data_IF_317813753784
#
_entry.id   IF_317813753784
#
_cell.length_a   1.000
_cell.length_b   1.000
_cell.length_c   1.000
_cell.angle_alpha   90.00
_cell.angle_beta   90.00
_cell.angle_gamma   90.00
#
_symmetry.space_group_name_H-M   'P 1'
#
loop_
_entity.id
_entity.type
_entity.pdbx_description
1 polymer ?
#
# COMPACT_ATOMS: atom_id res chain seq x y z
N UNK A 1 5.67 0.64 -30.01
CA UNK A 1 6.43 1.47 -28.99
C UNK A 1 5.26 1.67 -28.13
N UNK A 2 4.39 1.97 -28.55
CA UNK A 2 3.23 1.97 -27.17
C UNK A 2 3.47 1.15 -26.50
N UNK A 3 3.73 -0.02 -26.71
CA UNK A 3 3.11 -1.31 -26.06
C UNK A 3 4.42 -1.23 -24.34
N UNK A 4 5.29 -0.61 -25.11
CA UNK A 4 6.00 -0.53 -23.85
C UNK A 4 5.58 0.56 -22.52
N UNK A 5 5.24 1.77 -22.81
CA UNK A 5 4.96 2.50 -22.40
C UNK A 5 3.58 1.83 -21.50
N UNK A 6 2.65 1.27 -21.95
CA UNK A 6 1.63 0.40 -21.57
C UNK A 6 1.80 -0.40 -20.68
N UNK A 7 3.44 -1.22 -21.09
CA UNK A 7 3.94 -2.26 -19.76
C UNK A 7 4.60 -1.41 -18.73
N UNK A 8 4.84 -0.21 -18.48
CA UNK A 8 5.67 0.77 -17.45
C UNK A 8 4.11 1.15 -16.63
N UNK A 9 3.43 1.60 -17.64
CA UNK A 9 1.96 1.48 -16.71
C UNK A 9 1.26 0.39 -16.20
N UNK A 10 1.51 -0.94 -16.64
CA UNK A 10 0.79 -2.27 -16.20
C UNK A 10 1.42 -2.12 -14.97
N UNK A 11 2.49 -2.33 -14.98
CA UNK A 11 3.75 -2.69 -13.48
C UNK A 11 3.56 -0.73 -12.76
N UNK A 12 3.49 -0.19 -13.09
CA UNK A 12 3.33 1.28 -12.04
C UNK A 12 2.11 1.39 -11.92
N UNK A 13 0.80 0.39 -12.14
CA UNK A 13 -0.50 0.95 -12.55
C UNK A 13 -1.35 1.30 -11.32
N UNK A 14 -1.31 3.20 -11.57
CA UNK A 14 -1.55 3.84 -10.04
C UNK A 14 -2.96 3.34 -9.79
N UNK A 15 -3.65 3.02 -8.66
CA UNK A 15 -4.47 3.24 -7.88
C UNK A 15 -5.37 4.21 -8.17
N UNK A 16 -5.04 5.15 -8.62
CA UNK A 16 -5.36 6.32 -8.77
C UNK A 16 -6.22 6.82 -9.96
N UNK A 17 -5.92 5.63 -10.56
CA UNK A 17 -6.85 5.41 -12.26
C UNK A 17 -8.00 4.89 -11.89
N UNK A 18 -8.46 4.04 -10.94
CA UNK A 18 -9.85 3.89 -9.94
C UNK A 18 -10.57 5.54 -9.39
N UNK A 19 -10.95 5.27 -11.29
CA UNK A 19 -12.21 6.82 -10.92
C UNK A 19 -12.62 7.16 -9.90
N UNK A 20 -12.89 7.88 -9.38
CA UNK A 20 -14.13 8.58 -8.10
C UNK A 20 -15.20 7.98 -8.57
N UNK A 21 -15.56 8.09 -9.79
CA UNK A 21 -16.85 7.39 -10.01
C UNK A 21 -16.91 5.42 -9.71
N UNK A 22 -15.82 5.08 -9.45
CA UNK A 22 -15.54 3.31 -9.70
C UNK A 22 -15.32 3.33 -7.73
N UNK A 23 -15.52 4.14 -7.08
CA UNK A 23 -16.15 4.40 -5.65
C UNK A 23 -17.21 4.66 -5.25
N UNK A 24 -17.41 5.52 -6.15
CA UNK A 24 -18.68 6.19 -5.21
C UNK A 24 -19.99 6.09 -6.05
N UNK A 25 -19.87 5.21 -7.49
CA UNK A 25 -20.82 5.21 -8.64
C UNK A 25 -21.11 3.60 -8.53
N UNK A 26 -22.12 3.42 -9.29
CA UNK A 26 -22.74 2.49 -10.17
C UNK A 26 -21.57 1.57 -10.56
N UNK A 27 -20.68 0.14 -10.48
CA UNK A 27 -19.52 -0.45 -11.02
C UNK A 27 -20.16 -1.37 -11.84
N UNK A 28 -19.52 -1.64 -12.87
CA UNK A 28 -19.78 -3.46 -13.68
C UNK A 28 -18.45 -4.25 -13.35
N UNK A 29 -18.92 -5.29 -12.85
CA UNK A 29 -17.85 -6.69 -12.21
C UNK A 29 -18.05 -7.62 -12.81
N UNK A 30 -17.03 -8.49 -13.07
CA UNK A 30 -17.18 -10.01 -13.38
C UNK A 30 -16.34 -10.76 -12.01
N UNK A 31 -16.48 -12.06 -12.51
CA UNK A 31 -16.41 -12.69 -11.23
C UNK A 31 -15.81 -14.10 -11.47
N UNK A 32 -14.57 -14.47 -11.05
CA UNK A 32 -13.61 -15.77 -12.08
C UNK A 32 -14.66 -16.82 -10.84
N UNK A 33 -14.83 -17.83 -12.22
CA UNK A 33 -15.21 -19.02 -12.12
C UNK A 33 -14.19 -20.01 -11.65
N UNK A 34 -13.18 -19.55 -11.93
CA UNK A 34 -11.98 -20.72 -11.35
C UNK A 34 -10.67 -19.57 -10.90
N UNK A 35 -9.88 -20.19 -10.25
CA UNK A 35 -8.47 -19.45 -10.03
C UNK A 35 -8.01 -19.27 -11.74
N UNK A 36 -7.29 -18.20 -11.98
CA UNK A 36 -7.26 -17.43 -13.21
C UNK A 36 -6.21 -16.30 -12.85
N UNK A 37 -5.55 -15.98 -14.02
CA UNK A 37 -4.71 -14.70 -14.07
C UNK A 37 -5.31 -13.28 -15.01
N UNK A 38 -4.81 -12.12 -14.59
CA UNK A 38 -4.80 -10.74 -15.09
C UNK A 38 -3.70 -11.19 -16.26
N UNK A 39 -3.35 -11.05 -17.32
CA UNK A 39 -2.42 -11.00 -17.71
C UNK A 39 -2.01 -9.53 -18.58
N UNK A 40 -0.77 -9.08 -19.11
CA UNK A 40 -0.84 -7.89 -19.76
C UNK A 40 -1.45 -7.57 -20.81
N UNK A 41 -1.52 -8.75 -21.97
CA UNK A 41 -2.52 -8.87 -23.06
C UNK A 41 -3.50 -9.67 -23.58
N UNK A 42 -4.61 -9.53 -23.94
CA UNK A 42 -5.66 -10.86 -24.41
C UNK A 42 -4.19 -11.94 -25.08
N UNK A 43 -3.20 -12.88 -24.23
CA UNK A 43 -2.95 -13.96 -24.62
C UNK A 43 -2.60 -15.39 -23.33
N UNK A 44 -2.40 -15.93 -24.31
CA UNK A 44 -1.91 -17.17 -22.95
C UNK A 44 -0.67 -17.33 -22.81
N UNK A 45 0.35 -16.64 -23.53
CA UNK A 45 1.58 -16.72 -23.48
C UNK A 45 1.97 -15.19 -23.04
N UNK A 46 0.83 -13.86 -22.67
CA UNK A 46 1.28 -12.89 -22.20
C UNK A 46 2.03 -12.79 -20.92
N UNK A 47 2.67 -11.82 -20.14
CA UNK A 47 2.58 -11.92 -19.09
C UNK A 47 1.88 -11.67 -18.08
N UNK A 48 1.76 -12.66 -16.88
CA UNK A 48 1.04 -12.75 -15.60
C UNK A 48 1.42 -11.62 -14.95
N UNK A 49 0.57 -10.60 -14.31
CA UNK A 49 0.08 -9.03 -14.05
C UNK A 49 -0.22 -10.01 -12.20
N UNK A 50 -1.63 -10.59 -12.03
CA UNK A 50 -2.18 -10.73 -11.15
C UNK A 50 -2.71 -12.00 -11.44
N UNK A 51 -2.39 -12.49 -10.06
CA UNK A 51 -3.48 -13.93 -9.60
C UNK A 51 -4.51 -13.58 -9.50
N UNK A 52 -6.09 -14.16 -9.37
CA UNK A 52 -7.04 -14.20 -8.97
C UNK A 52 -8.03 -15.32 -8.68
N UNK A 53 -8.17 -15.57 -7.21
CA UNK A 53 -8.84 -16.86 -7.04
C UNK A 53 -10.25 -16.87 -7.23
N UNK A 54 -10.63 -18.76 -7.60
CA UNK A 54 -12.17 -18.34 -7.74
C UNK A 54 -12.88 -17.67 -6.43
N UNK A 55 -14.06 -16.70 -7.35
CA UNK A 55 -14.82 -16.20 -6.41
C UNK A 55 -14.53 -14.56 -6.24
N UNK A 56 -13.62 -14.30 -6.34
CA UNK A 56 -13.17 -12.95 -6.33
C UNK A 56 -13.83 -12.27 -7.44
N UNK A 57 -14.09 -10.91 -7.39
CA UNK A 57 -14.28 -10.56 -8.49
C UNK A 57 -13.68 -8.95 -8.82
N UNK A 58 -13.03 -8.65 -10.48
CA UNK A 58 -12.70 -7.59 -10.60
C UNK A 58 -13.75 -6.73 -11.56
N UNK A 59 -13.09 -5.57 -11.99
CA UNK A 59 -13.87 -4.37 -12.08
C UNK A 59 -13.72 -4.61 -13.96
N UNK A 60 -14.95 -4.67 -14.66
CA UNK A 60 -14.93 -4.59 -15.57
C UNK A 60 -14.68 -3.55 -16.26
N UNK A 61 -14.16 -3.85 -17.58
CA UNK A 61 -13.71 -2.42 -18.58
C UNK A 61 -14.22 -2.25 -19.57
N UNK A 62 -14.17 -3.54 -20.30
CA UNK A 62 -14.51 -3.83 -21.82
C UNK A 62 -13.98 -5.22 -22.46
N UNK A 63 -15.22 -5.81 -23.23
CA UNK A 63 -14.53 -7.09 -24.24
C UNK A 63 -14.55 -6.65 -25.57
N UNK A 64 -13.64 -8.11 -25.47
CA UNK A 64 -12.57 -8.14 -26.56
C UNK A 64 -12.67 -9.65 -26.98
N UNK A 65 -13.32 -9.99 -28.22
CA UNK A 65 -13.35 -11.22 -28.52
C UNK A 65 -13.22 -12.43 -27.37
N UNK A 66 -12.59 -12.75 -27.37
CA UNK A 66 -12.45 -14.06 -25.81
C UNK A 66 -11.78 -13.44 -24.69
N UNK A 67 -11.53 -12.41 -24.89
CA UNK A 67 -10.75 -11.52 -23.71
C UNK A 67 -11.67 -10.36 -23.45
N UNK A 68 -11.37 -10.51 -21.98
CA UNK A 68 -11.72 -9.01 -21.13
C UNK A 68 -11.07 -8.31 -20.64
N UNK A 69 -11.36 -6.89 -20.90
CA UNK A 69 -10.38 -5.90 -19.87
C UNK A 69 -10.82 -5.83 -18.71
N UNK A 70 -9.94 -5.77 -17.72
CA UNK A 70 -10.25 -5.75 -16.21
C UNK A 70 -9.44 -4.79 -15.44
N UNK A 71 -10.02 -4.26 -14.61
CA UNK A 71 -8.98 -3.55 -13.42
C UNK A 71 -9.30 -4.53 -11.98
N UNK A 72 -8.17 -4.88 -11.36
CA UNK A 72 -8.34 -6.07 -10.04
C UNK A 72 -8.64 -4.78 -8.69
N UNK A 73 -8.88 -5.28 -7.65
CA UNK A 73 -8.71 -4.67 -6.36
C UNK A 73 -7.22 -4.07 -6.08
N UNK A 74 -6.05 -4.55 -6.48
CA UNK A 74 -4.92 -4.47 -6.25
C UNK A 74 -4.41 -2.87 -7.43
N UNK A 75 -5.69 -2.57 -8.27
CA UNK A 75 -5.46 -1.55 -9.27
C UNK A 75 -4.79 -2.28 -10.47
N UNK A 76 -3.94 -3.54 -10.44
CA UNK A 76 -3.86 -4.04 -11.83
C UNK A 76 -4.73 -3.74 -13.34
N UNK A 77 -4.65 -3.14 -14.65
CA UNK A 77 -5.37 -3.62 -15.36
C UNK A 77 -4.58 -4.54 -16.23
N UNK A 78 -5.54 -5.06 -16.71
CA UNK A 78 -5.17 -6.20 -17.92
C UNK A 78 -6.13 -6.92 -18.68
N UNK A 79 -5.86 -8.14 -19.33
CA UNK A 79 -6.78 -8.98 -19.82
C UNK A 79 -7.08 -10.87 -18.97
N UNK A 80 -8.26 -10.89 -18.88
CA UNK A 80 -8.33 -12.20 -18.28
C UNK A 80 -9.69 -12.86 -19.68
N UNK A 81 -9.58 -14.25 -19.82
CA UNK A 81 -10.78 -14.97 -20.82
C UNK A 81 -11.79 -14.35 -20.47
N UNK A 82 -13.02 -14.14 -21.23
CA UNK A 82 -14.34 -14.40 -21.17
C UNK A 82 -14.73 -15.35 -20.56
N UNK A 83 -13.88 -16.85 -20.65
CA UNK A 83 -14.60 -18.03 -20.48
C UNK A 83 -14.83 -18.62 -18.91
N UNK A 84 -12.98 -18.08 -18.52
CA UNK A 84 -13.29 -17.79 -16.74
C UNK A 84 -13.66 -16.96 -16.25
N UNK A 85 -14.85 -16.01 -16.52
CA UNK A 85 -15.55 -15.06 -15.45
C UNK A 85 -17.27 -15.29 -15.84
N UNK A 86 -17.75 -14.92 -14.80
CA UNK A 86 -19.25 -14.64 -15.03
C UNK A 86 -19.44 -13.73 -16.26
N UNK A 87 -21.01 -13.77 -16.53
CA UNK A 87 -21.64 -12.65 -16.87
C UNK A 87 -21.40 -11.21 -16.39
N UNK A 88 -21.16 -10.23 -17.18
CA UNK A 88 -21.46 -8.68 -16.20
C UNK A 88 -22.25 -8.51 -15.56
N UNK A 89 -22.41 -7.69 -14.15
CA UNK A 89 -23.13 -7.15 -13.30
C UNK A 89 -22.88 -6.07 -12.91
N UNK A 90 -23.64 -5.30 -12.34
CA UNK A 90 -23.49 -4.16 -12.16
C UNK A 90 -23.86 -3.94 -10.46
N UNK A 91 -22.82 -3.20 -9.96
CA UNK A 91 -23.45 -2.99 -8.28
C UNK A 91 -22.67 -1.69 -7.90
N UNK A 92 -23.97 -1.26 -6.67
CA UNK A 92 -23.05 0.24 -6.08
C UNK A 92 -21.99 -0.38 -4.71
N UNK A 93 -20.70 -0.12 -5.04
CA UNK A 93 -20.09 -0.94 -3.95
C UNK A 93 -20.79 -0.34 -2.47
N UNK A 94 -20.61 -1.10 -1.45
CA UNK A 94 -20.53 -0.29 0.14
C UNK A 94 -18.93 0.40 0.23
N UNK A 95 -19.18 1.63 0.13
CA UNK A 95 -18.06 2.26 0.77
C UNK A 95 -18.12 2.59 1.85
N UNK A 96 -18.98 2.36 2.90
CA UNK A 96 -19.06 2.66 4.32
C UNK A 96 -18.16 2.40 4.79
N UNK A 97 -16.87 3.23 4.87
CA UNK A 97 -15.28 2.91 5.42
C UNK A 97 -15.52 3.70 6.81
N UNK A 98 -15.97 2.59 7.71
CA UNK A 98 -15.74 2.89 9.43
C UNK A 98 -13.95 3.01 9.48
N UNK A 99 -13.76 4.43 10.04
CA UNK A 99 -12.13 4.14 10.29
C UNK A 99 -12.19 3.65 11.51
N UNK A 100 -11.32 2.02 11.32
CA UNK A 100 -10.97 1.55 12.97
C UNK A 100 -9.90 2.13 13.39
N UNK A 101 -9.05 3.48 12.82
CA UNK A 101 -8.33 4.64 13.19
C UNK A 101 -8.85 5.93 13.57
N UNK A 102 -9.43 6.29 14.43
CA UNK A 102 -9.56 7.76 14.77
C UNK A 102 -8.24 8.36 14.33
N UNK A 103 -7.96 8.35 12.66
CA UNK A 103 -7.16 9.16 12.22
C UNK A 103 -6.81 10.65 12.74
N UNK A 104 -5.51 10.64 13.53
CA UNK A 104 -5.47 12.43 13.54
C UNK A 104 -5.12 12.95 12.23
N UNK A 105 -6.19 13.77 11.89
CA UNK A 105 -6.24 14.35 10.86
C UNK A 105 -5.75 16.25 11.38
N UNK A 106 -4.45 16.32 10.73
CA UNK A 106 -3.91 17.58 10.81
C UNK A 106 -4.29 18.86 10.13
N UNK A 107 -5.43 19.25 10.51
CA UNK A 107 -5.91 20.21 9.83
C UNK A 107 -4.83 21.60 10.11
N UNK A 108 -3.65 21.32 10.35
CA UNK A 108 -2.76 22.36 9.77
C UNK A 108 -1.33 21.37 8.95
N UNK A 109 -0.50 23.11 8.46
CA UNK A 109 0.03 22.79 7.87
C UNK A 109 1.40 21.86 8.56
N UNK A 110 1.40 20.88 7.85
CA UNK A 110 2.37 19.80 8.47
C UNK A 110 3.70 20.22 8.56
N UNK A 111 4.71 20.44 10.00
CA UNK A 111 6.09 21.08 10.29
C UNK A 111 7.20 19.67 11.31
N UNK A 112 7.20 18.64 10.62
CA UNK A 112 7.81 17.73 11.08
C UNK A 112 9.59 18.05 11.22
N UNK A 113 9.85 17.33 12.66
CA UNK A 113 11.35 16.89 12.92
C UNK A 113 11.38 15.66 12.86
N UNK A 114 12.53 14.97 12.19
CA UNK A 114 13.56 14.07 12.50
C UNK A 114 14.18 13.81 13.95
N UNK A 115 13.80 12.93 14.35
CA UNK A 115 14.47 12.37 15.48
C UNK A 115 15.38 10.93 15.46
N UNK A 116 16.76 10.77 15.66
CA UNK A 116 17.38 10.18 15.00
C UNK A 116 17.91 8.96 16.52
N UNK A 117 17.03 7.69 16.12
CA UNK A 117 17.33 6.69 17.19
C UNK A 117 18.39 5.33 16.51
N UNK A 118 19.68 5.51 17.39
CA UNK A 118 20.16 4.53 16.96
C UNK A 118 20.45 3.34 17.77
N UNK A 119 19.07 2.00 17.78
CA UNK A 119 19.18 1.12 18.74
C UNK A 119 17.96 1.37 19.91
N UNK A 120 17.67 0.87 20.66
CA UNK A 120 16.12 0.92 21.46
C UNK A 120 16.80 1.35 22.42
N UNK A 121 17.93 2.09 22.69
CA UNK A 121 18.76 2.93 24.26
C UNK A 121 18.40 4.55 23.48
N UNK A 122 18.91 4.40 22.19
CA UNK A 122 18.06 5.98 21.48
C UNK A 122 16.62 6.55 21.96
N UNK A 123 15.75 5.57 22.10
CA UNK A 123 14.62 5.96 22.68
C UNK A 123 14.88 6.92 23.94
N UNK A 124 15.31 6.84 24.77
CA UNK A 124 15.47 7.32 26.05
C UNK A 124 15.83 9.04 25.87
N UNK A 125 16.24 9.16 24.90
CA UNK A 125 16.97 10.17 24.75
C UNK A 125 16.15 11.21 24.45
N UNK A 126 14.32 10.70 24.34
CA UNK A 126 13.36 11.81 24.13
C UNK A 126 13.27 12.55 25.70
N UNK A 127 13.38 12.18 26.42
CA UNK A 127 13.27 13.44 27.51
C UNK A 127 13.81 14.51 27.79
N UNK A 128 15.45 14.66 27.16
CA UNK A 128 16.27 15.32 26.46
C UNK A 128 15.74 16.45 25.47
N UNK A 129 14.63 16.02 24.83
CA UNK A 129 13.76 16.84 23.84
C UNK A 129 13.28 18.66 24.38
N UNK A 130 13.89 19.92 23.56
CA UNK A 130 13.18 20.75 24.14
C UNK A 130 12.85 21.70 22.81
N UNK A 131 12.60 22.78 23.01
CA UNK A 131 11.67 23.62 21.64
C UNK A 131 10.71 23.09 20.76
N UNK A 132 10.33 21.83 21.01
CA UNK A 132 9.28 21.50 20.04
C UNK A 132 8.28 22.10 19.80
N UNK A 133 8.18 23.20 20.25
CA UNK A 133 6.61 24.19 20.19
C UNK A 133 6.13 24.51 18.68
N UNK A 134 7.17 24.75 17.69
CA UNK A 134 7.13 25.03 16.06
C UNK A 134 7.23 23.78 15.59
N UNK A 135 6.98 22.01 15.81
CA UNK A 135 6.15 21.12 14.88
C UNK A 135 5.12 20.66 15.69
N UNK A 136 4.53 20.17 15.03
CA UNK A 136 3.40 19.11 14.85
C UNK A 136 3.19 17.52 14.66
N UNK A 137 4.51 17.33 13.90
CA UNK A 137 4.99 16.16 13.64
C UNK A 137 6.42 15.61 14.03
N UNK A 138 6.53 14.47 14.75
CA UNK A 138 8.24 14.04 14.69
C UNK A 138 8.26 12.73 14.08
N UNK A 139 9.70 12.60 13.79
CA UNK A 139 9.67 11.32 13.16
C UNK A 139 10.49 10.29 12.98
N UNK A 140 10.78 9.63 14.00
CA UNK A 140 11.89 8.67 14.90
C UNK A 140 12.39 7.93 13.77
N UNK A 141 13.35 7.41 13.85
CA UNK A 141 14.60 7.00 12.62
C UNK A 141 14.22 5.23 13.11
N UNK A 142 12.91 4.48 13.17
CA UNK A 142 12.44 3.81 13.81
C UNK A 142 13.22 2.01 12.85
N UNK A 143 12.62 2.43 11.62
CA UNK A 143 12.84 1.17 10.72
C UNK A 143 14.00 1.63 9.63
N UNK A 144 14.68 0.19 9.24
CA UNK A 144 15.32 0.05 8.18
C UNK A 144 15.23 -1.11 8.24
N UNK A 145 15.25 -1.24 6.50
CA UNK A 145 15.09 -2.42 5.94
C UNK A 145 16.06 -3.13 5.52
N UNK A 146 15.85 -4.66 5.89
CA UNK A 146 17.46 -5.27 6.39
C UNK A 146 17.34 -6.59 5.11
N UNK A 147 16.45 -6.50 3.97
CA UNK A 147 16.46 -7.84 3.28
C UNK A 147 15.58 -7.51 2.08
N UNK A 148 15.92 -7.86 0.94
CA UNK A 148 14.73 -8.09 -0.27
C UNK A 148 13.73 -8.75 -0.07
N UNK A 149 13.50 -9.58 1.06
CA UNK A 149 11.72 -10.34 1.10
C UNK A 149 11.02 -9.40 1.82
N UNK A 150 11.28 -8.10 2.21
CA UNK A 150 10.77 -7.38 2.94
C UNK A 150 11.37 -7.23 4.86
N UNK A 151 12.07 -7.72 4.85
CA UNK A 151 12.38 -7.47 6.50
C UNK A 151 12.62 -6.25 6.95
N UNK A 152 12.20 -5.44 8.20
CA UNK A 152 12.91 -4.42 8.71
C UNK A 152 13.53 -4.70 10.27
N UNK A 153 14.26 -3.73 10.60
CA UNK A 153 14.50 -3.98 11.92
C UNK A 153 13.12 -2.59 12.48
N UNK A 154 13.51 -3.10 13.83
CA UNK A 154 12.18 -1.76 14.65
C UNK A 154 12.63 -1.63 15.91
N UNK A 155 12.69 -0.10 16.58
CA UNK A 155 12.98 0.20 17.73
C UNK A 155 11.89 1.14 17.80
N UNK A 156 10.71 0.83 17.64
CA UNK A 156 9.19 1.42 17.98
C UNK A 156 9.14 1.18 19.53
N UNK A 157 8.77 2.38 20.21
CA UNK A 157 8.32 2.39 21.84
C UNK A 157 7.26 3.21 21.98
N UNK A 158 6.22 2.29 22.98
CA UNK A 158 4.82 2.95 23.50
C UNK A 158 4.71 3.75 24.54
N UNK A 159 5.79 4.03 25.08
CA UNK A 159 6.09 4.92 25.81
C UNK A 159 6.57 5.99 25.22
N UNK A 160 7.62 6.04 24.49
CA UNK A 160 8.08 7.05 23.46
C UNK A 160 6.90 7.39 22.29
N UNK A 161 5.61 6.67 21.85
CA UNK A 161 4.40 7.68 21.40
C UNK A 161 3.32 8.41 22.52
N UNK A 162 3.73 7.67 23.80
CA UNK A 162 2.57 8.50 24.70
C UNK A 162 3.15 9.54 24.85
N UNK A 163 4.74 9.96 25.26
CA UNK A 163 4.98 10.78 25.25
C UNK A 163 4.70 12.07 24.30
N UNK A 164 5.32 11.70 23.42
CA UNK A 164 4.93 12.79 22.68
C UNK A 164 3.70 13.21 22.14
N UNK A 165 2.86 12.14 21.88
CA UNK A 165 1.30 12.30 22.13
C UNK A 165 1.02 13.94 23.45
N UNK A 166 1.25 13.16 24.72
CA UNK A 166 1.30 14.10 26.11
C UNK A 166 1.87 15.61 25.86
N UNK A 167 2.49 16.00 24.32
CA UNK A 167 2.92 17.06 24.05
C UNK A 167 2.47 17.80 22.52
N UNK A 168 1.38 16.87 22.13
CA UNK A 168 0.48 17.25 21.28
C UNK A 168 0.96 16.90 19.95
N UNK A 169 2.00 15.97 20.11
CA UNK A 169 2.78 15.66 18.32
C UNK A 169 2.33 14.36 18.07
N UNK A 170 2.17 14.25 17.11
CA UNK A 170 1.95 13.12 16.10
C UNK A 170 3.30 12.61 15.68
N UNK A 171 3.31 11.43 15.53
CA UNK A 171 4.58 10.27 15.66
C UNK A 171 4.35 9.63 14.02
N UNK A 172 5.12 10.00 13.35
CA UNK A 172 5.18 8.99 11.56
C UNK A 172 6.59 8.85 11.64
N UNK A 173 6.98 7.80 12.08
CA UNK A 173 8.39 6.64 11.93
C UNK A 173 8.52 6.50 10.20
N UNK A 174 9.79 6.64 10.13
CA UNK A 174 10.64 6.85 9.42
C UNK A 174 10.86 5.38 8.89
N UNK A 175 10.53 5.12 7.52
CA UNK A 175 11.53 3.75 7.56
C UNK A 175 12.26 3.83 6.22
N UNK A 176 13.44 3.46 6.66
CA UNK A 176 14.68 4.20 5.93
C UNK A 176 15.63 2.60 4.82
N UNK A 177 15.86 3.15 3.76
CA UNK A 177 16.15 2.50 2.57
C UNK A 177 17.56 2.06 2.62
N UNK A 178 18.82 2.52 3.63
CA UNK A 178 20.21 2.97 3.91
C UNK A 178 20.97 1.54 3.51
N UNK A 179 19.95 0.51 3.39
CA UNK A 179 21.23 -0.89 3.98
C UNK A 179 21.83 -0.87 2.34
N UNK A 180 23.23 -0.83 1.88
CA UNK A 180 23.89 -0.79 0.81
C UNK A 180 23.87 -2.84 0.26
N UNK A 181 23.23 -3.60 1.48
CA UNK A 181 23.39 -4.82 1.11
C UNK A 181 22.19 -5.61 0.84
N UNK A 182 20.89 -4.71 0.54
CA UNK A 182 19.43 -5.08 -0.12
C UNK A 182 19.88 -4.60 -1.46
N UNK A 183 19.09 -5.69 -2.49
CA UNK A 183 18.80 -5.12 -3.59
C UNK A 183 17.43 -4.39 -3.53
N UNK A 184 17.27 -3.06 -3.43
CA UNK A 184 16.23 -2.67 -3.12
C UNK A 184 15.66 -2.74 -5.04
N UNK A 185 15.88 -3.12 -6.14
CA UNK A 185 15.19 -3.45 -6.98
C UNK A 185 14.41 -4.54 -6.88
N UNK A 186 14.90 -5.88 -6.83
CA UNK A 186 14.51 -6.68 -6.27
C UNK A 186 13.39 -6.66 -5.40
N UNK A 187 13.90 -6.08 -4.27
CA UNK A 187 12.40 -6.15 -3.14
C UNK A 187 10.98 -5.30 -3.46
N UNK A 188 11.87 -4.01 -4.06
CA UNK A 188 10.27 -2.97 -4.82
C UNK A 188 9.41 -3.70 -6.25
N UNK A 189 10.55 -4.65 -6.55
CA UNK A 189 9.32 -5.83 -7.89
C UNK A 189 8.97 -6.55 -7.23
N UNK A 190 9.29 -7.35 -6.03
CA UNK A 190 8.36 -8.60 -5.49
C UNK A 190 6.89 -7.62 -4.47
N UNK A 191 5.76 -8.59 -5.02
CA UNK A 191 4.50 -8.10 -4.88
C UNK A 191 4.70 -9.09 -3.02
N UNK A 192 4.95 -9.92 -2.78
CA UNK A 192 5.62 -10.68 -1.65
C UNK A 192 6.12 -9.79 -0.41
N UNK A 193 7.32 -9.17 -1.04
CA UNK A 193 7.89 -8.37 -0.43
C UNK A 193 7.51 -7.38 0.20
N UNK A 194 6.93 -6.39 -0.73
CA UNK A 194 6.21 -4.96 -0.76
C UNK A 194 4.84 -5.69 0.38
N UNK A 195 3.63 -6.42 -0.05
CA UNK A 195 3.17 -7.52 1.43
C UNK A 195 3.93 -7.20 2.50
N UNK A 196 4.79 -7.89 2.75
CA UNK A 196 5.63 -8.51 3.53
C UNK A 196 5.62 -6.88 5.01
N UNK A 197 6.58 -6.10 3.95
CA UNK A 197 6.76 -4.56 4.82
C UNK A 197 4.96 -3.56 4.88
N UNK A 198 4.45 -3.79 4.28
CA UNK A 198 2.94 -3.07 4.72
C UNK A 198 2.70 -3.65 5.32
N UNK A 199 2.12 -5.05 6.08
CA UNK A 199 1.36 -5.84 6.81
C UNK A 199 2.34 -5.54 8.45
N UNK A 200 3.29 -5.64 8.28
CA UNK A 200 4.45 -5.23 9.56
C UNK A 200 4.60 -3.91 10.24
N UNK A 201 4.13 -2.73 8.96
CA UNK A 201 4.24 -1.60 9.49
C UNK A 201 2.68 -1.51 9.82
N UNK A 202 1.72 -1.94 9.37
CA UNK A 202 0.30 -1.52 9.62
C UNK A 202 -0.13 -2.77 11.62
N UNK A 203 0.46 -3.95 11.05
CA UNK A 203 1.12 -4.09 12.76
C UNK A 203 1.27 -3.62 13.53
N UNK A 204 2.61 -2.95 13.36
CA UNK A 204 3.19 -1.91 14.37
C UNK A 204 2.82 -0.88 14.50
N UNK A 205 1.89 0.29 13.43
CA UNK A 205 1.36 0.96 13.91
C UNK A 205 0.35 1.07 14.71
N UNK A 206 -0.86 -0.09 14.92
CA UNK A 206 -1.67 -0.52 15.90
C UNK A 206 -0.96 -0.91 17.06
N UNK A 207 -0.29 -2.01 17.28
CA UNK A 207 0.58 -1.96 18.13
C UNK A 207 1.14 -1.04 19.19
N UNK A 208 2.04 -0.01 18.70
CA UNK A 208 2.60 1.16 19.07
C UNK A 208 1.77 2.70 19.00
N UNK A 209 0.96 2.52 18.44
CA UNK A 209 -0.16 3.73 18.36
C UNK A 209 0.54 4.65 17.52
N UNK A 210 1.15 4.55 17.08
CA UNK A 210 1.82 6.05 16.16
C UNK A 210 0.75 6.21 14.85
N UNK A 211 0.82 7.69 14.25
CA UNK A 211 -0.25 8.04 13.30
C UNK A 211 0.25 8.24 12.07
N UNK A 212 1.10 8.08 11.84
CA UNK A 212 1.85 8.19 10.37
C UNK A 212 2.78 7.09 9.68
#
# INVERSE_FOLDING_TARGET
VADYTNCTYAYGSKPSRLSVNMINGEVSRVTAKKDMYIRYRGGIKSDILEQINKGDSVYYVESYDDWIKVISATGYTGYVKSSDVSEVYTEVPDNTYESEYAGLSISQKVKLGWFQVAGTAGNENYTQLTGLSNINVIAPTWYSITSEIGSMSNYSSTSWVNAMHNRGLQVWPLVDDFNKSVDFKALYSSRTARKTMIDTLIKDARAYGYDG
#
